data_IF_541634479696
#
_entry.id   IF_541634479696
#
_cell.length_a   1.000
_cell.length_b   1.000
_cell.length_c   1.000
_cell.angle_alpha   90.00
_cell.angle_beta   90.00
_cell.angle_gamma   90.00
#
_symmetry.space_group_name_H-M   'P 1'
#
loop_
_entity.id
_entity.type
_entity.pdbx_description
1 polymer ?
#
# COMPACT_ATOMS: atom_id res chain seq x y z
N UNK A 1 11.03 -0.94 -19.38
CA UNK A 1 11.85 -0.01 -18.80
C UNK A 1 11.23 -0.12 -17.30
N UNK A 2 12.51 -0.08 -16.56
CA UNK A 2 12.07 -0.19 -15.25
C UNK A 2 11.89 1.63 -14.89
N UNK A 3 11.00 1.22 -13.57
CA UNK A 3 9.68 2.80 -12.75
C UNK A 3 10.92 3.17 -11.93
N UNK A 4 11.40 2.47 -11.36
CA UNK A 4 12.74 2.53 -10.08
C UNK A 4 14.18 3.16 -10.66
N UNK A 5 14.42 3.89 -10.40
CA UNK A 5 16.44 4.18 -10.46
C UNK A 5 16.90 3.44 -9.30
N UNK A 6 18.42 3.37 -9.97
CA UNK A 6 19.43 2.50 -9.02
C UNK A 6 19.15 3.08 -7.71
N UNK A 7 19.36 4.40 -7.59
CA UNK A 7 19.24 5.43 -6.39
C UNK A 7 17.71 4.84 -5.59
N UNK A 8 16.81 4.94 -5.96
CA UNK A 8 15.57 4.71 -5.23
C UNK A 8 16.10 3.24 -4.84
N UNK A 9 15.90 2.48 -6.22
CA UNK A 9 16.33 1.17 -5.21
C UNK A 9 17.26 0.78 -3.77
N UNK A 10 18.27 1.61 -4.11
CA UNK A 10 19.19 1.66 -2.56
C UNK A 10 18.32 2.00 -1.60
N UNK A 11 18.15 3.40 -1.82
CA UNK A 11 16.95 4.07 -0.74
C UNK A 11 16.47 2.91 0.06
N UNK A 12 15.08 2.26 -1.13
CA UNK A 12 14.21 1.72 -0.86
C UNK A 12 14.49 0.24 -0.14
N UNK A 13 15.75 -0.74 -0.19
CA UNK A 13 16.60 -1.88 0.49
C UNK A 13 16.77 -1.11 1.73
N UNK A 14 17.34 0.16 1.96
CA UNK A 14 17.67 0.39 3.35
C UNK A 14 16.74 0.48 4.01
N UNK A 15 15.62 1.03 3.73
CA UNK A 15 14.10 1.49 4.54
C UNK A 15 13.68 -0.11 4.85
N UNK A 16 13.86 -0.96 4.26
CA UNK A 16 13.20 -2.33 3.88
C UNK A 16 14.35 -3.26 4.79
N UNK A 17 15.29 -3.24 5.10
CA UNK A 17 16.05 -3.83 6.42
C UNK A 17 15.00 -3.72 7.80
N UNK A 18 14.22 -2.69 8.08
CA UNK A 18 13.20 -2.16 9.01
C UNK A 18 11.82 -3.20 8.51
N UNK A 19 11.64 -4.14 8.18
CA UNK A 19 10.77 -5.02 7.84
C UNK A 19 10.65 -6.29 8.88
N UNK A 20 9.67 -5.88 9.76
CA UNK A 20 9.86 -7.34 10.66
C UNK A 20 8.68 -8.51 10.49
N UNK A 21 8.01 -8.70 9.25
CA UNK A 21 7.39 -9.50 9.22
C UNK A 21 6.78 -9.88 7.49
N UNK A 22 6.40 -10.68 7.47
CA UNK A 22 5.17 -10.43 5.93
C UNK A 22 4.66 -9.72 5.28
N UNK A 23 4.31 -8.87 4.62
CA UNK A 23 3.49 -8.29 3.57
C UNK A 23 3.13 -8.47 2.58
N UNK A 24 1.92 -8.39 1.92
CA UNK A 24 0.92 -8.80 1.16
C UNK A 24 0.91 -7.43 0.36
N UNK A 25 1.18 -7.13 -1.04
CA UNK A 25 0.59 -5.76 -1.66
C UNK A 25 -0.61 -6.46 -2.45
N UNK A 26 -1.70 -6.26 -3.10
CA UNK A 26 -2.67 -6.64 -3.29
C UNK A 26 -3.59 -5.28 -4.49
N UNK A 27 -2.91 -5.65 -5.83
CA UNK A 27 -2.88 -4.58 -6.50
C UNK A 27 -4.15 -4.52 -7.41
N UNK A 28 -5.45 -4.43 -7.05
CA UNK A 28 -6.65 -4.01 -8.02
C UNK A 28 -6.27 -3.51 -9.21
N UNK A 29 -6.75 -4.13 -10.62
CA UNK A 29 -6.10 -3.92 -12.19
C UNK A 29 -7.39 -3.92 -12.63
N UNK A 30 -7.65 -3.33 -13.99
CA UNK A 30 -8.78 -3.32 -14.76
C UNK A 30 -7.89 -2.99 -15.95
N UNK A 31 -8.21 -3.86 -17.15
CA UNK A 31 -7.35 -4.27 -18.56
C UNK A 31 -8.42 -3.21 -19.46
N UNK A 32 -9.93 -3.62 -19.10
CA UNK A 32 -10.76 -3.16 -20.16
C UNK A 32 -11.37 -1.89 -19.75
N UNK A 33 -10.32 -0.33 -19.58
CA UNK A 33 -10.92 0.76 -19.14
C UNK A 33 -10.00 1.89 -19.76
N UNK A 34 -10.12 3.18 -19.09
CA UNK A 34 -9.56 4.00 -19.86
C UNK A 34 -8.31 4.04 -18.96
N UNK A 35 -8.62 3.30 -17.76
CA UNK A 35 -7.01 3.49 -17.35
C UNK A 35 -6.33 2.41 -16.79
N UNK A 36 -6.72 1.69 -17.92
CA UNK A 36 -5.93 0.67 -17.95
C UNK A 36 -4.25 0.72 -17.94
N UNK A 37 -3.83 1.46 -18.53
CA UNK A 37 -2.31 1.95 -18.87
C UNK A 37 -1.75 2.57 -17.39
N UNK A 38 -2.17 2.90 -16.45
CA UNK A 38 -2.43 3.33 -14.88
C UNK A 38 -2.30 1.50 -14.49
N UNK A 39 -3.28 1.10 -14.26
CA UNK A 39 -3.27 -0.07 -14.14
C UNK A 39 -2.05 -1.05 -14.23
N UNK A 40 -1.22 -0.35 -15.34
CA UNK A 40 -0.13 -1.48 -15.80
C UNK A 40 1.14 -0.86 -14.92
N UNK A 41 1.09 0.78 -15.01
CA UNK A 41 2.39 1.18 -14.44
C UNK A 41 1.64 0.96 -12.99
N UNK A 42 1.15 1.03 -12.65
CA UNK A 42 0.57 0.68 -10.83
C UNK A 42 1.20 -0.85 -10.54
N UNK A 43 0.86 -1.43 -11.10
CA UNK A 43 1.01 -2.78 -11.13
C UNK A 43 2.80 -3.68 -11.02
N UNK A 44 3.68 -2.65 -12.34
CA UNK A 44 4.78 -2.42 -12.46
C UNK A 44 5.38 -1.80 -11.36
N UNK A 45 5.11 -1.00 -11.27
CA UNK A 45 5.82 0.08 -9.62
C UNK A 45 5.58 -1.13 -8.50
N UNK A 46 4.69 -1.69 -8.12
CA UNK A 46 4.53 -2.65 -7.17
C UNK A 46 5.24 -3.65 -7.26
N UNK A 47 4.74 -4.38 -8.28
CA UNK A 47 6.28 -5.40 -8.44
C UNK A 47 7.72 -4.99 -8.41
N UNK A 48 8.16 -3.90 -8.65
CA UNK A 48 9.41 -3.32 -8.90
C UNK A 48 9.88 -3.14 -6.99
N UNK A 49 8.83 -2.73 -6.41
CA UNK A 49 9.13 -2.41 -4.76
C UNK A 49 9.52 -3.95 -4.30
N UNK A 50 8.36 -4.82 -4.26
CA UNK A 50 8.25 -6.03 -4.04
C UNK A 50 9.77 -7.04 -4.15
N UNK A 51 10.29 -6.92 -5.43
CA UNK A 51 11.34 -7.40 -5.67
C UNK A 51 12.61 -6.85 -5.25
N UNK A 52 12.55 -6.21 -3.89
CA UNK A 52 13.41 -5.53 -3.33
C UNK A 52 13.61 -6.17 -1.92
N UNK A 53 12.63 -6.66 -1.05
CA UNK A 53 12.13 -7.78 -0.13
C UNK A 53 11.59 -9.39 -0.73
N UNK A 54 11.82 -9.77 -1.89
CA UNK A 54 11.06 -10.87 -2.27
C UNK A 54 10.94 -12.40 -1.10
N UNK A 55 11.59 -12.28 -0.21
CA UNK A 55 11.15 -13.21 0.69
C UNK A 55 10.36 -12.23 2.06
N UNK A 56 9.89 -11.22 1.91
CA UNK A 56 8.99 -10.77 3.03
C UNK A 56 7.80 -10.11 2.05
N UNK A 57 8.07 -9.53 1.31
CA UNK A 57 6.91 -8.62 0.24
C UNK A 57 6.35 -9.81 -0.74
N UNK A 58 4.97 -10.15 -0.87
CA UNK A 58 4.47 -10.61 -1.90
C UNK A 58 3.42 -10.24 -2.88
N UNK A 59 2.90 -9.95 -3.94
CA UNK A 59 2.50 -9.52 -4.71
C UNK A 59 1.04 -10.12 -5.70
N UNK A 60 0.08 -9.70 -5.13
CA UNK A 60 -0.91 -10.40 -5.88
C UNK A 60 -2.09 -9.37 -6.57
N UNK A 61 -2.06 -10.23 -7.73
CA UNK A 61 -3.46 -9.21 -8.83
C UNK A 61 -4.42 -9.89 -9.19
N UNK A 62 -5.45 -8.73 -8.38
CA UNK A 62 -6.62 -9.40 -8.82
C UNK A 62 -7.49 -8.00 -9.77
N UNK A 63 -8.89 -8.81 -11.06
CA UNK A 63 -8.86 -7.97 -11.31
C UNK A 63 -10.27 -7.29 -10.72
N UNK A 64 -10.57 -6.37 -10.28
CA UNK A 64 -11.58 -5.59 -10.28
C UNK A 64 -12.98 -5.87 -10.56
N UNK A 65 -12.79 -6.46 -12.14
CA UNK A 65 -14.22 -6.47 -12.97
C UNK A 65 -14.51 -8.48 -12.30
N UNK A 66 -13.44 -8.86 -12.19
CA UNK A 66 -14.07 -10.48 -12.18
C UNK A 66 -13.85 -11.44 -10.61
N UNK A 67 -12.48 -10.29 -9.90
CA UNK A 67 -12.45 -10.71 -8.21
C UNK A 67 -13.79 -9.57 -7.47
N UNK A 68 -14.68 -9.62 -7.70
CA UNK A 68 -15.95 -8.08 -7.18
C UNK A 68 -15.78 -8.79 -5.27
N UNK A 69 -16.08 -9.67 -5.36
CA UNK A 69 -16.06 -10.33 -3.69
C UNK A 69 -15.11 -10.34 -3.37
N UNK A 70 -13.95 -10.07 -3.73
CA UNK A 70 -12.27 -9.96 -2.66
C UNK A 70 -12.45 -8.61 -2.89
N UNK A 71 -12.94 -7.39 -4.15
CA UNK A 71 -12.88 -5.99 -3.91
C UNK A 71 -13.80 -5.48 -3.00
N UNK A 72 -14.52 -6.48 -3.11
CA UNK A 72 -15.71 -5.16 -1.93
C UNK A 72 -15.27 -5.79 -0.31
N UNK A 73 -15.12 -6.98 0.14
CA UNK A 73 -14.05 -7.13 1.07
C UNK A 73 -13.27 -6.78 1.52
N UNK A 74 -12.32 -6.22 0.58
CA UNK A 74 -11.18 -4.79 0.78
C UNK A 74 -11.51 -3.71 0.83
N UNK A 75 -13.26 -3.39 0.43
CA UNK A 75 -14.01 -1.90 0.43
C UNK A 75 -12.97 -0.92 -1.02
N UNK A 76 -12.99 -1.84 -1.92
CA UNK A 76 -12.27 -1.15 -3.32
C UNK A 76 -13.13 -1.97 -4.49
N UNK A 77 -13.76 -0.19 -5.01
CA UNK A 77 -14.64 -0.12 -5.87
C UNK A 77 -14.25 0.95 -7.11
N UNK A 78 -12.37 0.70 -7.51
CA UNK A 78 -11.79 1.32 -8.36
C UNK A 78 -10.66 0.96 -8.71
N UNK A 79 -9.82 1.00 -10.03
CA UNK A 79 -8.46 1.06 -10.11
C UNK A 79 -7.98 2.03 -10.80
N UNK A 80 -7.06 1.89 -11.06
CA UNK A 80 -5.88 1.09 -10.01
C UNK A 80 -5.86 1.64 -8.53
N UNK A 81 -5.37 0.34 -7.79
CA UNK A 81 -5.21 1.00 -6.09
C UNK A 81 -4.73 -0.31 -5.78
N UNK A 82 -4.01 -0.18 -4.37
CA UNK A 82 -3.64 -1.21 -3.85
C UNK A 82 -3.68 -1.05 -2.53
N UNK A 83 -4.10 -2.36 -1.79
CA UNK A 83 -4.21 -2.87 -0.42
C UNK A 83 -2.25 -3.23 0.29
N UNK A 84 -2.45 -3.02 1.20
CA UNK A 84 -1.12 -2.84 1.76
C UNK A 84 -1.74 -4.18 3.29
N UNK A 85 -1.63 -5.38 3.11
CA UNK A 85 -1.82 -6.52 4.14
C UNK A 85 -0.25 -6.82 5.02
N UNK A 86 -0.39 -7.09 5.95
CA UNK A 86 0.48 -7.50 7.32
C UNK A 86 0.04 -8.56 7.50
N UNK A 87 0.22 -9.29 8.87
CA UNK A 87 -0.68 -10.18 9.90
C UNK A 87 -2.22 -9.85 9.37
N UNK A 88 -2.85 -9.00 9.39
CA UNK A 88 -3.91 -8.61 9.23
C UNK A 88 -4.29 -7.52 8.20
N UNK A 89 -5.39 -7.55 7.44
CA UNK A 89 -5.79 -6.38 6.89
C UNK A 89 -5.77 -4.89 7.86
N UNK A 90 -5.17 -3.95 7.87
CA UNK A 90 -5.40 -3.04 8.79
C UNK A 90 -5.87 -1.57 8.36
N UNK A 91 -6.59 -1.86 6.75
CA UNK A 91 -7.19 -0.58 6.52
C UNK A 91 -6.35 0.38 5.56
N UNK A 92 -4.77 -0.20 5.22
CA UNK A 92 -4.46 0.83 4.02
C UNK A 92 -4.70 0.85 3.02
N UNK A 93 -4.93 1.80 2.30
CA UNK A 93 -5.35 1.45 0.83
C UNK A 93 -4.42 2.82 0.21
N UNK A 94 -4.47 2.46 -1.02
CA UNK A 94 -4.10 4.10 -2.10
C UNK A 94 -4.67 3.89 -3.19
N UNK A 95 -5.66 4.27 -3.69
CA UNK A 95 -6.19 4.59 -4.85
C UNK A 95 -5.57 5.70 -5.56
N UNK A 96 -5.20 5.27 -7.16
CA UNK A 96 -4.55 6.51 -7.76
C UNK A 96 -2.96 5.18 -7.63
N UNK A 97 -1.74 5.54 -8.46
CA UNK A 97 -0.62 5.52 -8.76
C UNK A 97 0.36 6.15 -7.63
N UNK A 98 0.82 5.41 -6.50
CA UNK A 98 1.63 6.07 -5.68
C UNK A 98 2.97 6.47 -5.61
N UNK A 99 3.36 7.78 -6.48
CA UNK A 99 3.99 8.10 -7.70
C UNK A 99 4.47 10.05 -6.78
N UNK A 100 5.30 10.25 -6.42
CA UNK A 100 6.23 11.63 -5.97
C UNK A 100 6.30 11.18 -4.96
N UNK A 101 5.46 12.17 -3.76
CA UNK A 101 5.82 12.13 -2.37
C UNK A 101 4.90 10.90 -2.08
N UNK A 102 4.21 10.45 -2.64
CA UNK A 102 3.05 9.66 -1.98
C UNK A 102 4.19 8.02 -2.08
N UNK A 103 4.92 7.75 -2.80
CA UNK A 103 5.57 6.90 -2.96
C UNK A 103 6.63 6.46 -1.46
N UNK A 104 6.87 7.04 -0.94
CA UNK A 104 7.62 7.29 0.13
C UNK A 104 6.74 6.78 1.08
N UNK A 105 5.64 7.82 0.88
CA UNK A 105 4.10 6.67 1.69
C UNK A 105 3.82 5.58 1.74
N UNK A 106 4.01 4.87 0.39
CA UNK A 106 4.04 3.16 0.15
C UNK A 106 4.93 2.29 1.23
N UNK A 107 6.09 2.88 0.91
CA UNK A 107 6.98 2.06 1.76
C UNK A 107 6.54 2.20 3.81
N UNK A 108 6.70 3.51 3.77
CA UNK A 108 6.60 3.53 5.13
C UNK A 108 5.60 2.64 5.50
N UNK A 109 4.21 2.64 4.82
CA UNK A 109 2.97 1.57 4.96
C UNK A 109 3.73 0.42 5.05
N UNK A 110 3.84 0.11 4.07
CA UNK A 110 4.50 -1.39 3.96
C UNK A 110 5.54 -2.36 5.56
N UNK A 111 6.01 -1.45 5.86
CA UNK A 111 6.99 -1.19 6.68
C UNK A 111 6.34 -1.36 8.01
N UNK A 112 4.88 -0.49 8.39
CA UNK A 112 4.15 -0.70 9.25
C UNK A 112 3.38 -1.61 9.43
N UNK A 113 2.94 -2.06 8.28
CA UNK A 113 1.66 -3.34 7.71
C UNK A 113 2.97 -4.93 8.19
N UNK A 114 4.25 -4.35 8.69
CA UNK A 114 4.85 -5.72 8.47
C UNK A 114 5.10 -6.02 10.24
N UNK A 115 5.24 -4.84 10.70
CA UNK A 115 5.43 -4.86 11.93
C UNK A 115 4.29 -4.91 12.81
N UNK A 116 3.10 -4.65 12.41
CA UNK A 116 2.09 -4.14 13.16
C UNK A 116 1.48 -3.02 13.93
N UNK A 117 2.63 -2.78 14.58
CA UNK A 117 3.14 -1.54 15.42
C UNK A 117 3.32 -0.30 15.10
N UNK A 118 2.27 0.71 15.31
CA UNK A 118 1.87 2.14 14.78
C UNK A 118 2.99 2.98 15.39
N UNK A 119 3.80 3.29 16.12
CA UNK A 119 5.02 3.18 16.80
C UNK A 119 4.50 4.35 17.79
N UNK A 120 3.17 4.61 17.99
CA UNK A 120 2.43 5.68 19.24
C UNK A 120 2.89 5.21 20.55
N UNK A 121 3.02 6.10 21.37
CA UNK A 121 3.33 6.30 22.76
C UNK A 121 1.97 5.79 23.69
N UNK A 122 2.64 5.33 24.51
CA UNK A 122 1.66 4.15 25.58
C UNK A 122 0.28 5.10 25.80
N UNK A 123 0.91 6.96 26.19
CA UNK A 123 -0.70 7.86 26.59
C UNK A 123 -1.54 7.93 25.03
N UNK A 124 -0.82 7.96 24.45
CA UNK A 124 -1.63 8.04 22.75
C UNK A 124 -2.47 6.79 22.79
N UNK A 125 -2.06 5.32 22.54
CA UNK A 125 -2.57 4.45 22.77
C UNK A 125 -3.94 4.14 23.76
N UNK A 126 -3.56 4.78 24.58
CA UNK A 126 -4.79 4.81 25.78
C UNK A 126 -5.83 5.78 25.87
N UNK A 127 -5.32 7.06 25.08
CA UNK A 127 -6.48 8.07 24.33
C UNK A 127 -7.64 7.66 23.51
N UNK A 128 -6.62 6.88 22.57
CA UNK A 128 -7.69 6.21 21.49
C UNK A 128 -8.47 5.57 21.85
N UNK A 129 -7.70 4.36 22.84
CA UNK A 129 -8.70 3.13 23.24
C UNK A 129 -10.05 4.11 24.06
N UNK A 130 -10.05 4.68 24.17
CA UNK A 130 -11.31 5.87 24.82
C UNK A 130 -12.06 6.39 24.16
N UNK A 131 -11.44 6.26 22.83
CA UNK A 131 -12.66 6.91 21.88
C UNK A 131 -13.85 5.79 22.13
N UNK A 132 -15.46 6.50 22.12
CA UNK A 132 -16.65 5.73 22.20
C UNK A 132 -17.36 5.88 20.63
N UNK A 133 -16.79 6.57 19.34
CA UNK A 133 -17.43 6.58 18.53
C UNK A 133 -16.15 6.86 17.33
N UNK A 134 -16.75 6.17 16.24
CA UNK A 134 -15.66 6.26 14.70
C UNK A 134 -14.90 7.89 14.94
N UNK A 135 -14.21 8.11 14.35
CA UNK A 135 -13.73 9.31 13.93
C UNK A 135 -13.36 9.51 12.56
N UNK A 136 -13.90 10.18 11.60
CA UNK A 136 -13.18 10.69 10.28
C UNK A 136 -12.35 11.66 10.26
N UNK A 137 -11.25 11.73 9.79
CA UNK A 137 -10.53 12.66 9.79
C UNK A 137 -9.64 12.94 8.29
N UNK A 138 -9.83 13.76 7.39
CA UNK A 138 -9.98 13.80 5.70
C UNK A 138 -9.08 14.92 6.01
N UNK A 139 -7.81 14.75 5.26
CA UNK A 139 -6.39 15.83 5.16
C UNK A 139 -6.36 16.00 3.46
N UNK A 140 -6.70 17.04 2.92
CA UNK A 140 -6.40 17.82 1.89
C UNK A 140 -5.25 18.82 2.00
N UNK A 141 -4.38 17.64 0.86
CA UNK A 141 -3.22 18.47 0.09
C UNK A 141 -3.14 18.68 -1.17
N UNK A 142 -2.16 19.33 -1.69
CA UNK A 142 -1.68 19.58 -2.85
C UNK A 142 -0.13 19.24 -3.26
N UNK A 143 0.03 18.29 -4.08
CA UNK A 143 1.44 17.81 -4.67
C UNK A 143 2.35 18.71 -5.00
N UNK A 144 2.20 20.02 -4.60
CA UNK A 144 3.22 21.22 -4.90
C UNK A 144 4.12 21.70 -3.62
#
# INVERSE_FOLDING_TARGET
>A
MALLTDRDEAAVRKEFQKLAGPVKLIVFSQELSAAAELCRQNEQLVREVAALAPDTITVEVLNLSIDRERAAGYGIDRAPAIVVEGARDYGIRFLGIPNGYEFSNLIDATILASSGEPGLTAETRAALAELADDVDIKVFSTPT
#
